data_IF_426752484508
#
_entry.id   IF_426752484508
#
_cell.length_a   1.000
_cell.length_b   1.000
_cell.length_c   1.000
_cell.angle_alpha   90.00
_cell.angle_beta   90.00
_cell.angle_gamma   90.00
#
_symmetry.space_group_name_H-M   'P 1'
#
loop_
_entity.id
_entity.type
_entity.pdbx_description
1 polymer ?
#
# COMPACT_ATOMS: atom_id res chain seq x y z
N UNK A 1 -59.50 -16.28 37.37
CA UNK A 1 -59.33 -15.65 35.76
C UNK A 1 -58.21 -15.00 35.70
N UNK A 2 -56.60 -15.90 35.72
CA UNK A 2 -56.31 -16.93 34.96
C UNK A 2 -54.51 -16.24 34.43
N UNK A 3 -54.07 -17.22 35.41
CA UNK A 3 -52.54 -16.51 34.80
C UNK A 3 -51.71 -17.20 33.99
N UNK A 4 -50.83 -16.38 33.48
CA UNK A 4 -49.72 -17.04 32.35
C UNK A 4 -48.70 -16.97 32.75
N UNK A 5 -47.79 -17.93 33.38
CA UNK A 5 -46.29 -17.64 33.80
C UNK A 5 -46.12 -19.16 32.35
N UNK A 6 -44.98 -18.63 31.29
CA UNK A 6 -44.62 -19.52 30.03
C UNK A 6 -43.42 -19.82 31.08
N UNK A 7 -43.02 -20.81 31.50
CA UNK A 7 -41.86 -21.41 32.10
C UNK A 7 -40.79 -22.20 30.83
N UNK A 8 -39.96 -22.23 30.62
CA UNK A 8 -39.07 -23.23 30.22
C UNK A 8 -38.92 -23.66 29.25
N UNK A 9 -38.33 -23.28 28.02
CA UNK A 9 -37.59 -23.66 26.97
C UNK A 9 -36.23 -24.54 27.20
N UNK A 10 -35.88 -25.64 27.57
CA UNK A 10 -34.83 -26.48 28.41
C UNK A 10 -33.86 -25.99 26.84
N UNK A 11 -32.68 -25.86 27.25
CA UNK A 11 -31.29 -25.98 26.23
C UNK A 11 -30.96 -27.51 26.31
N UNK A 12 -31.22 -28.48 25.69
CA UNK A 12 -30.83 -29.25 25.17
C UNK A 12 -29.41 -29.41 25.36
N UNK A 13 -28.59 -30.35 26.09
CA UNK A 13 -27.00 -30.58 25.64
C UNK A 13 -27.30 -31.27 23.99
N UNK A 14 -26.69 -30.47 23.06
CA UNK A 14 -26.11 -31.01 22.30
C UNK A 14 -25.33 -31.98 22.49
N UNK A 15 -25.50 -33.18 21.83
CA UNK A 15 -24.43 -34.73 22.18
C UNK A 15 -23.44 -34.37 21.22
N UNK A 16 -22.21 -34.58 22.21
CA UNK A 16 -20.61 -34.59 21.78
C UNK A 16 -20.76 -35.41 20.39
N UNK A 17 -20.18 -34.85 19.45
CA UNK A 17 -20.36 -35.28 18.74
C UNK A 17 -18.82 -36.33 18.36
N UNK A 18 -18.76 -37.44 18.71
CA UNK A 18 -17.19 -37.99 18.71
C UNK A 18 -16.61 -38.03 17.68
N UNK A 19 -16.05 -36.65 16.91
CA UNK A 19 -15.23 -37.07 15.84
C UNK A 19 -13.83 -37.98 15.93
N UNK A 20 -14.05 -39.11 15.94
CA UNK A 20 -12.18 -39.54 15.70
C UNK A 20 -11.57 -39.19 14.58
N UNK A 21 -11.57 -37.88 14.57
CA UNK A 21 -10.54 -37.57 13.83
C UNK A 21 -9.24 -36.74 14.18
N UNK A 22 -8.28 -37.85 13.50
CA UNK A 22 -6.95 -38.25 13.82
C UNK A 22 -6.37 -36.00 13.51
N UNK A 23 -5.42 -36.57 14.94
CA UNK A 23 -4.81 -35.02 14.84
C UNK A 23 -3.75 -34.83 14.12
N UNK A 24 -4.48 -33.17 12.78
CA UNK A 24 -3.80 -32.82 11.77
C UNK A 24 -2.41 -32.74 12.34
N UNK A 25 -1.78 -32.67 11.91
CA UNK A 25 -0.12 -32.91 12.64
C UNK A 25 0.41 -31.55 11.28
N UNK A 26 -0.30 -30.34 11.20
CA UNK A 26 -0.44 -29.65 10.03
C UNK A 26 -0.81 -27.84 10.67
N UNK A 27 -0.55 -27.51 11.98
CA UNK A 27 -0.98 -26.42 12.98
C UNK A 27 -0.12 -26.40 13.86
N UNK A 28 1.10 -26.65 13.24
CA UNK A 28 1.95 -26.00 14.16
C UNK A 28 2.08 -24.30 14.56
N UNK A 29 1.88 -24.14 15.61
CA UNK A 29 1.75 -22.87 16.27
C UNK A 29 3.26 -22.85 16.43
N UNK A 30 3.88 -21.76 15.99
CA UNK A 30 5.01 -21.42 15.97
C UNK A 30 5.22 -21.09 17.42
N UNK A 31 5.26 -22.36 18.58
CA UNK A 31 5.47 -21.84 19.88
C UNK A 31 6.88 -22.00 19.84
N UNK A 32 7.68 -20.84 20.13
CA UNK A 32 8.71 -20.24 20.05
C UNK A 32 9.62 -20.78 21.00
N UNK A 33 10.02 -22.23 20.97
CA UNK A 33 10.68 -23.04 22.11
C UNK A 33 12.28 -22.54 22.06
N UNK A 34 12.59 -21.77 23.37
CA UNK A 34 13.51 -21.16 23.50
C UNK A 34 14.89 -22.54 23.05
N UNK A 35 15.64 -22.67 22.10
CA UNK A 35 16.68 -22.68 21.59
C UNK A 35 17.73 -21.86 21.98
N UNK A 36 19.08 -22.77 22.86
CA UNK A 36 20.32 -21.98 23.37
C UNK A 36 20.73 -20.85 22.39
N UNK A 37 20.34 -19.77 23.35
CA UNK A 37 20.57 -18.43 22.76
C UNK A 37 21.72 -18.18 21.56
N UNK A 38 20.87 -18.55 20.18
CA UNK A 38 21.61 -17.98 18.89
C UNK A 38 21.52 -16.16 18.76
N UNK A 39 22.92 -15.98 19.41
CA UNK A 39 23.00 -14.73 18.63
C UNK A 39 21.85 -14.48 17.82
N UNK A 40 21.18 -13.37 17.92
CA UNK A 40 20.46 -12.78 16.87
C UNK A 40 21.58 -12.44 15.73
N UNK A 41 21.48 -13.12 14.90
CA UNK A 41 22.46 -12.11 13.95
C UNK A 41 21.36 -11.19 13.44
N UNK A 42 21.90 -10.42 13.23
CA UNK A 42 21.28 -9.08 12.25
C UNK A 42 21.42 -9.25 10.98
N UNK A 43 20.60 -9.85 10.21
CA UNK A 43 20.65 -10.35 8.72
C UNK A 43 20.39 -8.83 8.14
N UNK A 44 21.47 -8.60 7.25
CA UNK A 44 21.47 -7.55 6.34
C UNK A 44 20.04 -8.05 5.16
N UNK A 45 19.54 -6.93 4.22
CA UNK A 45 19.15 -7.15 2.85
C UNK A 45 20.15 -7.85 1.82
N UNK A 46 21.41 -7.64 2.07
CA UNK A 46 22.44 -8.20 1.58
C UNK A 46 22.96 -9.69 1.63
N UNK A 47 22.54 -10.12 3.17
CA UNK A 47 22.57 -11.31 3.41
C UNK A 47 21.44 -12.15 2.91
N UNK A 48 20.10 -11.56 2.83
CA UNK A 48 19.03 -12.24 1.92
C UNK A 48 18.63 -12.82 0.57
N UNK A 49 20.10 -11.29 0.10
CA UNK A 49 19.77 -11.47 -1.30
C UNK A 49 19.45 -12.68 -2.06
N UNK A 50 19.90 -13.91 -1.98
CA UNK A 50 20.68 -14.97 -2.49
C UNK A 50 19.28 -16.61 -1.97
N UNK A 51 18.76 -15.72 -0.96
CA UNK A 51 17.55 -16.96 -0.28
C UNK A 51 16.91 -16.40 -0.27
N UNK A 52 16.12 -15.50 -0.75
CA UNK A 52 14.79 -15.29 -0.82
C UNK A 52 14.37 -14.52 -2.45
N UNK A 53 13.72 -14.87 -3.28
CA UNK A 53 12.39 -14.04 -4.36
C UNK A 53 12.44 -12.57 -4.10
N UNK A 54 11.81 -12.37 -2.82
CA UNK A 54 11.74 -11.23 -2.57
C UNK A 54 13.06 -10.18 -2.12
N UNK A 55 13.72 -10.48 -1.70
CA UNK A 55 15.09 -10.04 -1.20
C UNK A 55 16.08 -10.12 -2.50
N UNK A 56 15.84 -10.78 -3.49
CA UNK A 56 16.51 -10.15 -5.03
C UNK A 56 15.82 -9.51 -5.89
N UNK A 57 14.29 -9.37 -5.73
CA UNK A 57 13.49 -8.51 -6.15
C UNK A 57 13.68 -6.95 -5.40
N UNK A 58 13.77 -6.84 -4.52
CA UNK A 58 14.51 -5.70 -3.61
C UNK A 58 16.07 -5.07 -3.87
N UNK A 59 16.92 -6.18 -4.20
CA UNK A 59 17.91 -5.80 -4.51
C UNK A 59 17.93 -5.02 -6.03
N UNK A 60 17.11 -5.82 -6.80
CA UNK A 60 16.97 -5.14 -8.20
C UNK A 60 16.81 -3.65 -8.41
N UNK A 61 15.51 -3.12 -7.29
CA UNK A 61 14.89 -2.52 -7.43
C UNK A 61 16.11 -1.15 -6.27
N UNK A 62 16.30 -1.88 -5.56
CA UNK A 62 17.80 -1.06 -4.59
C UNK A 62 18.75 -0.70 -6.34
N UNK A 63 19.52 -1.32 -6.89
CA UNK A 63 19.96 -1.32 -7.84
C UNK A 63 20.10 -0.33 -9.04
N UNK A 64 18.73 -0.15 -9.37
CA UNK A 64 17.80 0.77 -10.01
C UNK A 64 17.70 2.15 -9.99
N UNK A 65 17.04 2.21 -8.30
CA UNK A 65 17.00 3.50 -7.95
C UNK A 65 18.65 4.18 -7.65
N UNK A 66 19.58 2.97 -7.54
CA UNK A 66 21.15 3.76 -7.42
C UNK A 66 21.66 4.13 -8.38
N UNK A 67 21.14 3.66 -9.60
CA UNK A 67 21.66 4.17 -11.09
C UNK A 67 20.94 5.56 -11.19
N UNK A 68 19.83 5.69 -11.18
CA UNK A 68 18.80 6.87 -11.69
C UNK A 68 19.25 7.85 -10.57
N UNK A 69 20.09 8.07 -9.72
CA UNK A 69 20.45 9.16 -9.11
C UNK A 69 22.23 9.46 -9.46
N UNK A 70 22.41 8.30 -10.36
CA UNK A 70 23.54 8.82 -11.02
C UNK A 70 24.99 8.10 -10.31
N UNK A 71 24.49 6.36 -9.68
CA UNK A 71 25.67 5.49 -9.27
C UNK A 71 25.80 5.75 -7.90
N UNK A 72 26.94 5.12 -7.64
CA UNK A 72 27.05 4.60 -5.85
C UNK A 72 27.76 5.65 -5.23
N UNK A 73 28.66 6.33 -5.79
CA UNK A 73 29.78 7.24 -5.68
C UNK A 73 28.94 9.05 -5.66
N UNK A 74 27.73 9.05 -5.63
CA UNK A 74 26.91 10.30 -5.61
C UNK A 74 25.69 10.08 -4.52
N UNK A 75 25.92 8.68 -3.99
CA UNK A 75 24.84 8.66 -2.64
C UNK A 75 25.26 8.90 -1.86
N UNK A 76 24.81 9.71 -0.51
CA UNK A 76 25.55 9.23 1.01
C UNK A 76 24.99 8.58 1.64
N UNK A 77 25.63 8.02 2.94
CA UNK A 77 25.08 7.30 3.46
C UNK A 77 23.95 7.08 4.17
N UNK A 78 23.06 8.38 4.30
CA UNK A 78 21.97 8.28 4.59
C UNK A 78 20.98 8.47 3.89
N UNK A 79 20.94 8.76 2.37
CA UNK A 79 20.29 8.59 1.48
C UNK A 79 20.45 6.82 0.97
N UNK A 80 21.47 6.25 1.24
CA UNK A 80 21.60 4.36 0.70
C UNK A 80 20.50 3.71 1.57
N UNK A 81 20.69 4.16 2.88
CA UNK A 81 19.90 3.51 4.22
C UNK A 81 18.73 3.74 3.33
N UNK A 82 18.28 4.79 3.23
CA UNK A 82 16.78 5.10 2.76
C UNK A 82 16.44 4.35 1.11
N UNK A 83 17.19 4.33 0.58
CA UNK A 83 16.77 3.84 -0.65
C UNK A 83 16.46 1.86 -0.24
N UNK A 84 17.62 1.54 0.03
CA UNK A 84 17.59 0.23 1.06
C UNK A 84 16.09 0.23 1.28
N UNK A 85 15.68 0.87 2.65
CA UNK A 85 14.53 0.76 3.07
C UNK A 85 13.07 0.87 2.16
N UNK A 86 13.33 1.70 1.14
CA UNK A 86 12.48 2.18 0.12
C UNK A 86 12.20 0.78 -0.97
N UNK A 87 13.26 0.30 -1.24
CA UNK A 87 13.05 -1.47 -1.96
C UNK A 87 12.72 -2.29 -1.06
N UNK A 88 13.07 -2.48 0.22
CA UNK A 88 12.32 -3.54 0.68
C UNK A 88 10.51 -3.55 0.89
N UNK A 89 10.39 -1.83 0.87
CA UNK A 89 8.64 -1.51 0.97
C UNK A 89 8.37 -1.91 -0.02
N UNK A 90 8.81 -2.24 -1.30
CA UNK A 90 8.34 -2.01 -2.46
C UNK A 90 8.17 -3.80 -3.26
N UNK A 91 9.50 -4.33 -2.54
CA UNK A 91 9.35 -5.94 -2.75
C UNK A 91 8.18 -6.35 -2.28
N UNK A 92 7.58 -5.73 -0.56
CA UNK A 92 6.97 -6.23 0.05
C UNK A 92 5.22 -5.91 -0.60
N UNK A 93 5.76 -4.27 -1.12
CA UNK A 93 4.21 -4.24 -1.94
C UNK A 93 3.38 -5.28 -2.88
N UNK A 94 4.53 -5.83 -3.75
CA UNK A 94 5.00 -6.57 -4.81
C UNK A 94 4.48 -7.87 -4.24
N UNK A 95 4.78 -8.37 -3.27
CA UNK A 95 4.46 -9.76 -2.63
C UNK A 95 2.94 -9.86 -2.26
N UNK A 96 2.22 -8.35 -1.42
CA UNK A 96 0.91 -8.31 -1.27
C UNK A 96 0.24 -8.62 -2.72
N UNK A 97 0.34 -7.64 -3.81
CA UNK A 97 -0.21 -7.90 -4.77
C UNK A 97 -0.20 -9.57 -5.08
N UNK A 98 1.21 -9.88 -5.40
CA UNK A 98 0.67 -11.15 -6.25
C UNK A 98 -0.14 -12.23 -4.87
N UNK A 99 -0.23 -12.06 -3.92
CA UNK A 99 -1.21 -13.12 -3.12
C UNK A 99 -2.47 -12.18 -3.39
N UNK A 100 -2.99 -11.44 -3.76
CA UNK A 100 -4.04 -10.60 -4.47
C UNK A 100 -4.68 -11.64 -5.27
N UNK A 101 -3.73 -11.66 -6.54
CA UNK A 101 -3.83 -12.34 -8.15
C UNK A 101 -4.08 -13.77 -7.88
N UNK A 102 -2.92 -14.40 -6.98
CA UNK A 102 -3.42 -15.64 -6.76
C UNK A 102 -5.22 -16.16 -6.05
N UNK A 103 -5.76 -16.78 -7.49
CA UNK A 103 -7.38 -17.26 -6.72
C UNK A 103 -6.93 -18.51 -5.62
N UNK A 104 -5.50 -19.00 -5.30
CA UNK A 104 -6.01 -20.13 -4.36
C UNK A 104 -5.44 -19.17 -3.21
N UNK A 105 -5.51 -18.35 -2.83
CA UNK A 105 -5.30 -17.54 -1.21
C UNK A 105 -6.35 -16.95 -0.83
N UNK A 106 -6.89 -17.77 0.23
CA UNK A 106 -7.83 -17.32 0.53
C UNK A 106 -8.12 -16.21 1.28
N UNK A 107 -6.77 -16.15 2.07
CA UNK A 107 -6.74 -14.58 2.44
C UNK A 107 -6.48 -13.09 1.18
N UNK A 108 -7.83 -12.49 1.57
CA UNK A 108 -7.33 -11.30 1.01
C UNK A 108 -6.70 -10.00 1.42
N UNK A 109 -6.14 -9.28 0.75
CA UNK A 109 -4.98 -7.96 0.81
C UNK A 109 -5.47 -7.47 2.25
N UNK A 110 -4.76 -7.21 3.13
CA UNK A 110 -4.98 -5.80 4.34
C UNK A 110 -5.14 -4.78 3.56
N UNK A 111 -6.19 -4.56 3.06
CA UNK A 111 -6.11 -3.20 2.08
C UNK A 111 -5.53 -1.92 3.03
N UNK A 112 -5.37 -1.66 4.15
CA UNK A 112 -4.87 -0.59 4.83
C UNK A 112 -3.81 -0.87 5.24
N UNK A 113 -3.27 -1.87 5.49
CA UNK A 113 -1.62 -2.09 5.40
C UNK A 113 -0.87 -2.06 3.59
N UNK A 114 -1.63 -2.41 3.02
CA UNK A 114 -0.93 -1.98 1.57
C UNK A 114 -1.03 -0.31 1.27
N UNK A 115 -1.82 0.47 1.42
CA UNK A 115 -1.74 1.83 1.60
C UNK A 115 -0.97 2.42 2.06
N UNK A 116 -0.86 1.83 3.55
CA UNK A 116 0.26 2.45 4.35
C UNK A 116 1.88 2.36 3.78
N UNK A 117 1.90 1.12 2.43
CA UNK A 117 3.07 0.93 2.37
C UNK A 117 3.30 1.66 1.46
N UNK A 118 3.00 1.70 0.60
CA UNK A 118 2.75 2.52 -0.47
C UNK A 118 2.64 3.96 -0.30
N UNK A 119 2.36 4.58 0.61
CA UNK A 119 2.47 6.18 1.29
C UNK A 119 3.87 5.92 1.77
N UNK A 120 4.31 5.01 2.48
CA UNK A 120 5.68 5.09 3.05
C UNK A 120 6.41 5.59 2.09
N UNK A 121 6.19 4.49 1.19
CA UNK A 121 7.46 4.05 -0.29
C UNK A 121 7.22 5.84 -1.02
N UNK A 122 6.24 6.05 -1.36
CA UNK A 122 5.74 7.49 -1.79
C UNK A 122 7.16 8.82 -0.96
N UNK A 123 6.63 8.15 0.69
CA UNK A 123 7.18 9.26 1.23
C UNK A 123 9.15 9.25 0.67
N UNK A 124 9.91 8.45 1.60
CA UNK A 124 10.69 8.21 1.14
C UNK A 124 11.35 8.36 -0.34
N UNK A 125 10.68 7.57 -1.43
CA UNK A 125 11.19 8.71 -2.41
C UNK A 125 11.19 9.91 -2.53
N UNK A 126 10.34 10.84 -2.21
CA UNK A 126 10.30 11.84 -1.94
C UNK A 126 11.36 12.96 -1.41
N UNK A 127 11.41 12.39 -0.42
CA UNK A 127 12.54 12.42 0.71
C UNK A 127 14.17 12.44 0.14
N UNK A 128 14.28 11.31 -0.69
CA UNK A 128 15.39 11.07 -1.87
C UNK A 128 15.13 12.29 -2.85
N UNK A 129 14.20 12.53 -3.71
CA UNK A 129 14.30 13.73 -4.88
C UNK A 129 14.28 12.79 -5.88
N UNK A 130 14.03 11.54 -5.96
CA UNK A 130 13.13 10.71 -6.73
C UNK A 130 11.58 10.77 -6.83
N UNK A 131 11.38 11.55 -7.60
CA UNK A 131 10.06 12.03 -7.73
C UNK A 131 9.65 11.93 -8.97
N UNK A 132 8.19 11.33 -9.29
CA UNK A 132 7.58 11.00 -10.87
C UNK A 132 7.93 12.64 -11.52
N UNK A 133 8.88 12.86 -12.45
CA UNK A 133 8.82 13.67 -13.47
C UNK A 133 7.93 13.42 -13.91
N UNK A 134 7.03 14.35 -13.98
CA UNK A 134 5.93 15.14 -14.65
C UNK A 134 7.14 14.35 -16.22
N UNK A 135 6.92 13.54 -17.04
CA UNK A 135 7.24 14.00 -18.76
C UNK A 135 6.34 15.30 -19.36
N UNK A 136 7.74 16.33 -19.42
CA UNK A 136 6.96 17.67 -20.40
C UNK A 136 6.65 16.78 -20.93
N UNK A 137 5.09 16.43 -21.83
CA UNK A 137 4.57 16.05 -22.69
C UNK A 137 4.35 17.55 -24.15
N UNK A 138 4.67 18.46 -23.17
CA UNK A 138 4.23 19.63 -24.30
C UNK A 138 5.49 19.84 -25.58
N UNK A 139 5.21 19.41 -26.58
CA UNK A 139 5.95 19.27 -27.82
C UNK A 139 6.63 20.18 -27.81
N UNK A 140 8.09 20.33 -27.50
CA UNK A 140 9.01 21.44 -27.88
C UNK A 140 8.26 22.14 -29.30
N UNK A 141 8.08 23.90 -29.18
CA UNK A 141 6.64 24.17 -30.55
C UNK A 141 7.95 24.08 -31.68
N UNK A 142 9.32 24.30 -31.18
CA UNK A 142 10.23 24.35 -32.42
C UNK A 142 10.09 23.10 -33.28
N UNK A 143 10.44 21.78 -32.24
CA UNK A 143 9.64 20.27 -32.66
C UNK A 143 8.74 20.19 -33.69
N UNK A 144 7.51 20.72 -33.05
CA UNK A 144 6.34 20.59 -33.65
C UNK A 144 5.99 21.18 -34.64
N UNK A 145 6.66 22.66 -34.85
CA UNK A 145 6.61 23.68 -36.06
C UNK A 145 7.57 22.64 -37.05
N UNK A 146 8.85 22.02 -36.90
CA UNK A 146 9.83 21.54 -37.97
C UNK A 146 8.76 20.31 -38.43
N UNK A 147 8.58 19.23 -37.63
CA UNK A 147 7.21 17.86 -37.82
C UNK A 147 6.39 18.46 -38.58
N UNK A 148 5.43 19.76 -38.15
CA UNK A 148 4.81 19.78 -38.94
C UNK A 148 4.96 20.56 -40.50
N UNK A 149 6.10 21.31 -40.44
CA UNK A 149 6.59 21.55 -41.73
C UNK A 149 6.75 20.62 -42.54
N UNK A 150 7.37 19.38 -42.26
CA UNK A 150 7.49 18.15 -42.73
C UNK A 150 6.64 17.23 -43.45
N UNK A 151 5.41 17.30 -42.93
CA UNK A 151 3.99 17.14 -42.76
C UNK A 151 3.75 17.58 -44.08
N UNK A 152 3.79 18.91 -44.29
CA UNK A 152 3.16 19.84 -45.10
C UNK A 152 3.96 19.74 -46.51
N UNK A 153 4.85 19.36 -46.47
CA UNK A 153 5.60 19.18 -48.35
C UNK A 153 5.61 17.98 -48.45
N UNK A 154 5.01 16.77 -47.97
CA UNK A 154 5.16 15.74 -48.03
C UNK A 154 3.63 15.08 -49.19
N UNK A 155 2.52 15.79 -48.33
CA UNK A 155 1.58 15.51 -49.72
C UNK A 155 1.24 16.05 -51.29
N UNK A 156 2.48 16.66 -51.51
CA UNK A 156 2.60 17.39 -53.04
C UNK A 156 3.09 16.53 -54.01
N UNK A 157 2.61 14.98 -53.86
CA UNK A 157 3.17 14.18 -54.88
C UNK A 157 1.59 14.06 -55.39
N UNK A 158 1.57 14.83 -56.20
CA UNK A 158 0.49 14.62 -58.25
C UNK A 158 0.07 13.20 -58.03
N UNK A 159 -1.33 13.35 -57.42
CA UNK A 159 -1.99 12.53 -58.38
C UNK A 159 -3.02 13.11 -59.48
N UNK A 160 -2.18 13.77 -60.04
CA UNK A 160 -3.04 14.13 -61.21
C UNK A 160 -3.49 13.72 -62.31
N UNK A 161 -4.41 12.69 -62.32
CA UNK A 161 -5.33 12.29 -63.36
C UNK A 161 -7.05 11.88 -62.81
N UNK A 162 -7.53 12.18 -63.42
CA UNK A 162 -8.83 11.53 -62.72
C UNK A 162 -9.98 13.34 -62.58
N UNK A 163 -10.25 13.79 -63.85
CA UNK A 163 -11.54 13.81 -63.58
C UNK A 163 -12.85 13.49 -63.48
N UNK A 164 -13.34 13.62 -62.31
CA UNK A 164 -14.42 13.06 -61.99
C UNK A 164 -15.37 14.23 -61.01
N UNK A 165 -16.24 15.09 -61.60
CA UNK A 165 -17.29 15.69 -61.27
C UNK A 165 -17.89 15.30 -59.90
N UNK A 166 -17.15 15.60 -58.87
CA UNK A 166 -18.04 15.27 -57.39
C UNK A 166 -18.17 16.58 -56.83
N UNK A 167 -19.45 16.82 -57.00
CA UNK A 167 -20.32 17.65 -56.45
C UNK A 167 -19.80 18.35 -54.98
N UNK A 168 -19.12 19.89 -55.29
CA UNK A 168 -18.83 20.54 -53.73
C UNK A 168 -20.18 20.29 -52.85
N UNK A 169 -20.11 19.58 -51.33
CA UNK A 169 -20.28 19.92 -50.61
C UNK A 169 -19.76 20.63 -49.98
N UNK A 170 -20.09 22.00 -49.54
CA UNK A 170 -19.64 22.91 -48.47
C UNK A 170 -19.82 22.76 -46.98
N UNK A 171 -18.38 22.53 -46.46
CA UNK A 171 -17.91 21.88 -44.92
C UNK A 171 -19.19 22.76 -44.30
N UNK A 172 -20.13 21.75 -43.46
CA UNK A 172 -21.02 22.17 -42.68
C UNK A 172 -19.99 23.19 -41.16
N UNK A 173 -19.91 24.66 -41.64
CA UNK A 173 -19.27 25.45 -40.43
C UNK A 173 -19.96 24.86 -38.97
N UNK A 174 -19.35 24.10 -38.26
CA UNK A 174 -19.49 23.80 -37.12
C UNK A 174 -18.91 24.92 -36.11
N UNK A 175 -19.59 25.81 -35.38
CA UNK A 175 -19.43 26.77 -35.13
C UNK A 175 -18.68 26.02 -33.72
N UNK A 176 -17.63 26.69 -33.42
CA UNK A 176 -16.60 26.00 -32.30
C UNK A 176 -17.85 26.41 -31.21
N UNK A 177 -18.20 25.59 -30.68
CA UNK A 177 -18.72 25.17 -29.33
C UNK A 177 -17.81 25.63 -28.30
N UNK A 178 -17.70 27.20 -27.52
CA UNK A 178 -16.92 27.17 -26.58
C UNK A 178 -17.27 26.67 -25.19
N UNK A 179 -17.35 25.34 -24.74
CA UNK A 179 -16.99 24.66 -23.85
C UNK A 179 -16.24 25.40 -23.08
N UNK A 180 -16.33 26.32 -22.53
CA UNK A 180 -15.92 27.06 -21.20
C UNK A 180 -16.34 25.99 -20.24
N UNK A 181 -15.22 24.98 -19.94
CA UNK A 181 -15.42 24.09 -18.21
C UNK A 181 -15.04 25.48 -17.24
N UNK A 182 -16.81 26.08 -17.32
CA UNK A 182 -16.36 26.95 -16.17
C UNK A 182 -16.07 25.80 -14.51
N UNK A 183 -15.37 26.13 -14.03
CA UNK A 183 -15.29 25.36 -12.41
C UNK A 183 -16.64 25.39 -11.95
N UNK A 184 -16.91 24.16 -11.75
CA UNK A 184 -18.19 24.08 -11.14
C UNK A 184 -17.95 24.51 -9.85
N UNK A 185 -18.84 25.60 -9.89
CA UNK A 185 -18.84 26.69 -8.59
C UNK A 185 -19.62 25.90 -7.43
N UNK A 186 -18.92 25.77 -5.91
CA UNK A 186 -19.58 24.25 -5.13
C UNK A 186 -21.03 25.26 -4.91
N UNK A 187 -22.13 24.37 -5.36
CA UNK A 187 -23.20 24.61 -4.41
C UNK A 187 -23.02 24.59 -3.45
N UNK A 188 -23.53 25.61 -2.36
CA UNK A 188 -23.54 25.56 -0.83
C UNK A 188 -24.68 25.18 -0.80
N UNK A 189 -24.59 24.17 0.69
CA UNK A 189 -26.08 24.13 1.07
C UNK A 189 -26.71 22.75 0.31
N UNK A 190 -26.51 21.48 0.52
CA UNK A 190 -27.07 20.60 1.11
C UNK A 190 -25.75 19.16 1.72
N UNK A 191 -25.43 19.40 2.58
CA UNK A 191 -24.64 18.45 2.55
C UNK A 191 -25.45 17.56 4.11
N UNK A 192 -26.26 16.61 3.92
CA UNK A 192 -26.83 15.95 4.73
C UNK A 192 -26.27 15.08 6.15
N UNK A 193 -24.45 15.38 5.80
CA UNK A 193 -24.04 14.86 7.06
C UNK A 193 -23.58 16.15 8.20
N UNK A 194 -24.32 17.40 7.67
CA UNK A 194 -24.15 18.79 8.54
C UNK A 194 -24.83 18.08 10.32
N UNK A 195 -25.65 17.49 10.42
CA UNK A 195 -25.97 17.15 11.59
C UNK A 195 -26.46 15.71 11.90
N UNK A 196 -24.86 14.93 12.03
CA UNK A 196 -24.71 14.02 13.10
C UNK A 196 -24.97 14.46 14.25
N UNK A 197 -25.80 14.07 15.16
CA UNK A 197 -25.55 14.45 16.37
C UNK A 197 -24.37 14.11 17.36
N UNK A 198 -24.09 15.11 18.08
CA UNK A 198 -22.19 14.61 19.05
C UNK A 198 -22.52 13.29 19.30
N UNK A 199 -22.72 12.74 18.79
CA UNK A 199 -21.99 11.04 19.41
C UNK A 199 -21.64 11.46 20.86
N UNK A 200 -22.11 10.65 21.67
CA UNK A 200 -21.85 10.82 23.22
C UNK A 200 -20.62 10.51 22.77
N UNK A 201 -18.99 10.76 23.46
CA UNK A 201 -17.96 10.68 23.84
C UNK A 201 -18.29 9.32 24.45
N UNK A 202 -18.55 7.96 23.73
CA UNK A 202 -18.05 6.44 24.25
C UNK A 202 -16.96 6.96 24.96
N UNK A 203 -16.66 7.05 26.37
CA UNK A 203 -15.18 6.56 27.10
C UNK A 203 -14.70 5.35 26.42
N UNK A 204 -13.73 4.88 25.76
CA UNK A 204 -13.20 3.83 25.57
C UNK A 204 -13.20 3.03 26.71
N UNK A 205 -13.33 1.82 27.10
CA UNK A 205 -13.68 1.10 28.08
C UNK A 205 -11.72 0.84 28.45
N UNK A 206 -11.59 1.15 29.92
CA UNK A 206 -10.23 0.70 29.88
C UNK A 206 -9.51 -0.08 29.08
N UNK A 207 -8.23 0.51 28.75
CA UNK A 207 -7.51 -1.03 28.40
C UNK A 207 -6.98 -1.37 29.23
N UNK A 208 -6.91 -3.24 29.40
CA UNK A 208 -6.14 -3.88 30.29
C UNK A 208 -4.72 -3.57 30.16
N UNK A 209 -4.11 -3.58 31.89
CA UNK A 209 -3.06 -3.43 32.16
C UNK A 209 -2.51 -4.15 31.30
N UNK A 210 -1.12 -3.76 30.40
CA UNK A 210 -0.38 -4.38 29.66
C UNK A 210 0.23 -5.13 31.05
N UNK A 211 0.70 -6.72 30.52
CA UNK A 211 1.12 -7.73 31.49
C UNK A 211 2.78 -6.85 32.02
N UNK A 212 3.33 -6.43 31.56
CA UNK A 212 4.27 -5.75 31.72
C UNK A 212 4.16 -4.75 32.88
N UNK A 213 3.17 -3.81 32.78
CA UNK A 213 2.86 -2.93 34.00
C UNK A 213 2.04 -3.15 34.95
N UNK A 214 1.67 -4.55 35.00
CA UNK A 214 1.39 -5.39 36.64
C UNK A 214 2.45 -6.01 37.05
N UNK A 215 3.72 -6.38 36.26
CA UNK A 215 5.17 -6.85 37.04
C UNK A 215 6.23 -5.45 37.40
N UNK A 216 5.54 -4.35 36.94
CA UNK A 216 6.16 -3.41 37.18
C UNK A 216 5.51 -2.95 38.72
N UNK A 217 4.41 -2.44 39.04
CA UNK A 217 3.55 -2.39 39.68
C UNK A 217 3.98 -3.79 40.87
N UNK A 218 3.97 -4.74 40.68
CA UNK A 218 4.90 -6.07 41.35
C UNK A 218 5.93 -5.51 42.22
N UNK A 219 6.71 -5.68 41.53
CA UNK A 219 8.61 -4.75 41.54
C UNK A 219 8.60 -3.82 42.81
N UNK A 220 7.55 -2.42 42.12
CA UNK A 220 7.24 -0.99 43.38
C UNK A 220 6.70 -1.71 44.35
N UNK A 221 5.78 -2.65 44.42
CA UNK A 221 5.25 -3.06 45.86
C UNK A 221 6.35 -3.71 47.21
N UNK A 222 7.86 -4.72 46.53
CA UNK A 222 8.29 -4.67 47.00
C UNK A 222 9.70 -4.20 46.97
N UNK A 223 10.14 -3.18 47.41
CA UNK A 223 11.35 -2.97 47.06
C UNK A 223 12.99 -3.27 47.72
N UNK A 224 12.57 -4.69 48.82
CA UNK A 224 12.96 -4.86 49.70
C UNK A 224 13.95 -6.56 49.30
N UNK A 225 14.57 -6.01 48.15
CA UNK A 225 15.25 -7.29 47.81
C UNK A 225 16.70 -7.26 46.97
N UNK A 226 17.38 -5.85 48.11
CA UNK A 226 19.00 -5.45 48.19
C UNK A 226 19.57 -5.97 48.72
N UNK A 227 19.82 -7.32 48.13
CA UNK A 227 21.07 -8.69 48.56
C UNK A 227 21.93 -7.41 48.64
N UNK A 228 22.50 -7.30 50.09
CA UNK A 228 24.03 -6.67 50.06
C UNK A 228 24.99 -7.35 50.07
N UNK A 229 26.22 -7.02 49.12
CA UNK A 229 27.16 -7.52 48.75
C UNK A 229 27.87 -8.38 49.92
N UNK A 230 28.08 -9.66 49.70
CA UNK A 230 28.43 -10.69 51.00
C UNK A 230 29.95 -9.99 50.63
N UNK A 231 31.14 -9.73 51.82
CA UNK A 231 31.75 -9.63 51.54
C UNK A 231 33.43 -10.71 51.54
#
# INVERSE_FOLDING_TARGET
MAANRRAGEGVRPTEVLDTDDKPNKARTQATHVGGKNKKLGLMTLWDLADKTRAATEAYEWYNAMVAEIGGDANVSLAVKTLLERAAFCRALAAHMEYIQLNPDTEHGIHLGGYANLVGLLHAMLRSVGLQKKVLDLTPDLSKYIAQRSMDLDGEVETDRGGEESGTYHPPEQHDPVSTINRPTELLPENNPFATMPLTEIVTPPPVPDQPWEIARREQAKNPRGSRKPKP
#
